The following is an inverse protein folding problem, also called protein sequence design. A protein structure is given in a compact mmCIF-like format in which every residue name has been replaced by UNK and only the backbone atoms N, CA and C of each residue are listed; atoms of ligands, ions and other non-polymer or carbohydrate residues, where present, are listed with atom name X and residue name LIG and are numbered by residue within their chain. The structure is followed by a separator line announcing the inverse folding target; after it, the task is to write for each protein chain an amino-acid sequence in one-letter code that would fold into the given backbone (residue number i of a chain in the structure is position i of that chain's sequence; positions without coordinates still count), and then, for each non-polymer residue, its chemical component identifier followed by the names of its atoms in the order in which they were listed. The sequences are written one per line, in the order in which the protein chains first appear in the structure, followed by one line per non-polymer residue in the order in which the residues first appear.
data_IF_813391126125
#
_entry.id   IF_813391126125
#
_cell.length_a   1.000
_cell.length_b   1.000
_cell.length_c   1.000
_cell.angle_alpha   90.00
_cell.angle_beta   90.00
_cell.angle_gamma   90.00
#
_symmetry.space_group_name_H-M   'P 1'
#
loop_
_entity.id
_entity.type
_entity.pdbx_description
1 polymer ?
#
# COMPACT_ATOMS: atom_id res chain seq x y z
N UNK A 1 -39.81 -24.81 -21.24
CA UNK A 1 -39.28 -25.36 -20.08
C UNK A 1 -39.01 -24.66 -19.68
N UNK A 2 -39.75 -24.02 -18.17
CA UNK A 2 -39.13 -23.21 -17.58
C UNK A 2 -38.08 -23.87 -16.51
N UNK A 3 -37.17 -23.46 -16.58
CA UNK A 3 -35.50 -23.83 -15.88
C UNK A 3 -36.19 -23.53 -14.40
N UNK A 4 -35.96 -25.16 -13.50
CA UNK A 4 -36.24 -25.11 -12.15
C UNK A 4 -34.83 -24.15 -11.23
N UNK A 5 -35.02 -22.76 -11.37
CA UNK A 5 -33.73 -22.59 -10.63
C UNK A 5 -33.45 -23.30 -8.60
N UNK A 6 -32.34 -23.88 -8.41
CA UNK A 6 -31.66 -24.58 -7.74
C UNK A 6 -31.55 -23.66 -6.56
N UNK A 7 -32.03 -23.42 -5.69
CA UNK A 7 -31.27 -21.94 -4.19
C UNK A 7 -30.65 -23.03 -3.69
N UNK A 8 -29.78 -22.38 -3.07
CA UNK A 8 -28.58 -22.78 -2.46
C UNK A 8 -29.52 -22.19 -0.45
N UNK A 9 -29.08 -23.15 0.67
CA UNK A 9 -29.31 -22.80 1.76
C UNK A 9 -28.15 -22.64 2.33
N UNK A 10 -27.31 -21.42 2.97
CA UNK A 10 -26.16 -20.43 3.29
C UNK A 10 -26.37 -20.46 4.79
N UNK A 11 -26.07 -20.74 6.02
CA UNK A 11 -25.88 -20.81 7.09
C UNK A 11 -24.69 -20.21 7.67
N UNK A 12 -24.25 -18.99 8.41
CA UNK A 12 -23.05 -18.37 8.84
C UNK A 12 -23.16 -18.53 10.37
N UNK A 13 -21.93 -18.70 10.76
CA UNK A 13 -21.87 -19.63 11.87
C UNK A 13 -20.54 -18.31 12.90
N UNK A 14 -20.40 -18.19 14.08
CA UNK A 14 -19.46 -17.63 14.21
C UNK A 14 -18.31 -18.64 14.73
N UNK A 15 -17.07 -17.98 14.00
CA UNK A 15 -15.95 -19.23 13.46
C UNK A 15 -15.63 -19.49 14.84
N UNK A 16 -15.67 -18.82 16.29
CA UNK A 16 -15.24 -19.64 17.97
C UNK A 16 -16.11 -19.86 18.34
N UNK A 17 -17.32 -19.79 18.53
CA UNK A 17 -18.43 -19.80 19.28
C UNK A 17 -19.74 -20.96 18.57
N UNK A 18 -19.37 -21.20 17.16
CA UNK A 18 -20.10 -22.06 16.44
C UNK A 18 -21.86 -21.67 16.38
N UNK A 19 -22.21 -20.59 17.21
CA UNK A 19 -23.17 -19.91 16.97
C UNK A 19 -23.68 -19.40 15.64
N UNK A 20 -24.90 -19.63 15.42
CA UNK A 20 -25.55 -19.16 14.67
C UNK A 20 -26.15 -17.67 14.20
N UNK A 21 -25.82 -16.98 13.18
CA UNK A 21 -25.57 -15.84 13.08
C UNK A 21 -26.44 -15.24 11.95
N UNK A 22 -26.66 -16.26 11.21
CA UNK A 22 -27.42 -16.13 10.46
C UNK A 22 -28.23 -17.22 9.17
N UNK A 23 -29.24 -16.81 8.86
CA UNK A 23 -29.55 -18.36 7.74
C UNK A 23 -30.27 -17.45 6.51
N UNK A 24 -29.49 -17.82 5.35
CA UNK A 24 -29.81 -17.51 3.90
C UNK A 24 -30.70 -18.55 3.45
N UNK A 25 -32.01 -18.47 3.37
CA UNK A 25 -32.93 -19.98 2.14
C UNK A 25 -32.44 -19.64 0.98
N UNK A 26 -32.48 -18.80 0.36
CA UNK A 26 -32.64 -18.41 -0.95
C UNK A 26 -31.49 -17.64 -1.78
N UNK A 27 -30.30 -18.14 -2.29
CA UNK A 27 -29.33 -18.06 -2.11
C UNK A 27 -28.88 -17.95 -3.84
N UNK A 28 -28.65 -17.71 -5.03
CA UNK A 28 -28.30 -17.96 -6.32
C UNK A 28 -27.01 -18.70 -6.49
N UNK A 29 -27.47 -19.87 -7.12
CA UNK A 29 -26.04 -20.75 -7.42
C UNK A 29 -24.87 -19.80 -7.82
N UNK A 30 -24.73 -18.90 -8.56
CA UNK A 30 -23.60 -18.38 -8.96
C UNK A 30 -23.47 -16.63 -8.23
N UNK A 31 -23.72 -16.86 -7.03
CA UNK A 31 -23.67 -16.11 -5.60
C UNK A 31 -22.32 -16.08 -5.56
N UNK A 32 -21.51 -14.93 -5.42
CA UNK A 32 -20.17 -14.90 -5.13
C UNK A 32 -20.01 -14.21 -3.41
N UNK A 33 -18.71 -15.32 -2.90
CA UNK A 33 -18.77 -14.56 -1.48
C UNK A 33 -18.68 -13.25 -1.10
N UNK A 34 -18.40 -12.44 -2.28
CA UNK A 34 -18.95 -10.65 -1.82
C UNK A 34 -20.20 -10.51 -2.22
N UNK A 35 -20.95 -10.83 -3.07
CA UNK A 35 -23.15 -10.88 -2.71
C UNK A 35 -22.79 -11.52 -1.57
N UNK A 36 -22.43 -12.84 -0.56
CA UNK A 36 -23.30 -13.50 0.62
C UNK A 36 -22.57 -12.10 1.63
N UNK A 37 -21.53 -11.33 1.67
CA UNK A 37 -20.70 -10.55 2.59
C UNK A 37 -21.72 -9.44 3.11
N UNK A 38 -22.31 -8.76 1.25
CA UNK A 38 -23.54 -7.69 1.16
C UNK A 38 -25.12 -8.10 1.81
N UNK A 39 -25.07 -9.12 1.85
CA UNK A 39 -26.35 -9.96 2.45
C UNK A 39 -26.51 -10.14 3.64
N UNK A 40 -25.12 -10.52 4.59
CA UNK A 40 -25.00 -10.13 5.56
C UNK A 40 -24.93 -9.42 6.61
N UNK A 41 -24.45 -8.34 5.98
CA UNK A 41 -24.35 -6.35 6.09
C UNK A 41 -26.11 -6.09 6.16
N UNK A 42 -26.61 -6.51 5.28
CA UNK A 42 -28.10 -6.04 5.67
C UNK A 42 -28.55 -6.30 6.99
N UNK A 43 -28.39 -7.68 7.31
CA UNK A 43 -29.25 -8.14 8.45
C UNK A 43 -28.25 -7.88 9.79
N UNK A 44 -26.93 -7.36 9.59
CA UNK A 44 -25.70 -6.98 10.57
C UNK A 44 -25.02 -5.96 10.20
N UNK A 45 -25.92 -4.84 10.37
CA UNK A 45 -25.20 -3.28 9.93
C UNK A 45 -23.32 -2.92 10.46
N UNK A 46 -23.50 -3.68 11.82
CA UNK A 46 -21.97 -3.32 12.24
C UNK A 46 -21.09 -4.25 11.66
N UNK A 47 -21.44 -4.92 10.67
CA UNK A 47 -20.42 -5.91 10.37
C UNK A 47 -20.69 -5.45 8.38
N UNK A 48 -19.61 -4.26 8.17
CA UNK A 48 -19.19 -4.07 7.10
C UNK A 48 -18.86 -4.78 6.28
N UNK A 49 -18.84 -5.42 5.04
CA UNK A 49 -18.19 -6.38 4.27
C UNK A 49 -16.80 -6.73 4.49
N UNK A 50 -15.99 -5.56 4.05
CA UNK A 50 -14.44 -5.59 4.36
C UNK A 50 -14.09 -6.27 5.45
N UNK A 51 -15.11 -6.10 6.56
CA UNK A 51 -14.54 -6.61 8.04
C UNK A 51 -14.86 -8.00 8.32
N UNK A 52 -15.29 -8.88 7.20
CA UNK A 52 -15.94 -10.19 7.05
C UNK A 52 -15.00 -10.80 5.89
N UNK A 53 -14.48 -12.12 7.08
CA UNK A 53 -13.80 -12.97 6.45
C UNK A 53 -14.73 -14.20 6.73
N UNK A 54 -15.74 -14.86 5.78
CA UNK A 54 -15.85 -15.92 5.48
C UNK A 54 -14.88 -16.87 5.25
N UNK A 55 -15.17 -17.88 5.51
CA UNK A 55 -14.23 -19.46 5.64
C UNK A 55 -15.22 -20.48 5.43
N UNK A 56 -15.28 -21.98 4.95
CA UNK A 56 -15.66 -22.85 5.06
C UNK A 56 -15.31 -24.09 5.83
N UNK A 57 -13.89 -23.45 6.93
CA UNK A 57 -14.01 -24.30 8.17
C UNK A 57 -13.42 -23.34 8.92
N UNK A 58 -13.90 -23.37 10.47
CA UNK A 58 -13.52 -22.37 11.60
C UNK A 58 -11.64 -22.09 11.30
N UNK A 59 -11.07 -23.39 11.30
CA UNK A 59 -9.52 -23.24 10.89
C UNK A 59 -8.57 -22.86 9.30
N UNK A 60 -9.98 -22.84 8.78
CA UNK A 60 -9.54 -23.26 7.32
C UNK A 60 -9.17 -21.76 6.77
N UNK A 61 -8.65 -21.32 5.26
CA UNK A 61 -8.10 -20.26 4.61
C UNK A 61 -9.50 -19.60 4.52
N UNK A 62 -9.55 -18.33 4.53
CA UNK A 62 -10.59 -17.28 4.42
C UNK A 62 -10.72 -17.42 2.90
N UNK A 63 -11.99 -17.46 2.34
CA UNK A 63 -13.05 -17.49 0.90
C UNK A 63 -12.54 -16.05 0.44
N UNK A 64 -11.78 -15.78 -1.05
CA UNK A 64 -11.90 -15.15 -1.70
C UNK A 64 -13.23 -14.48 -1.99
N UNK A 65 -13.21 -13.10 -2.62
CA UNK A 65 -14.83 -12.33 -2.97
C UNK A 65 -15.38 -13.01 -4.07
N UNK A 66 -14.84 -13.03 -5.08
CA UNK A 66 -14.88 -13.67 -6.12
C UNK A 66 -15.13 -15.28 -6.37
N UNK A 67 -14.80 -16.47 -5.73
CA UNK A 67 -15.38 -17.54 -5.08
C UNK A 67 -16.94 -17.22 -5.09
N UNK A 68 -17.44 -18.59 -6.29
CA UNK A 68 -18.82 -18.47 -6.79
C UNK A 68 -19.40 -19.78 -5.76
N UNK A 69 -20.43 -19.66 -4.48
CA UNK A 69 -20.68 -20.62 -4.07
C UNK A 69 -20.67 -22.16 -4.57
N UNK A 70 -21.70 -22.25 -5.71
CA UNK A 70 -21.51 -23.43 -6.38
C UNK A 70 -20.17 -24.20 -7.04
N UNK A 71 -19.14 -23.71 -6.89
CA UNK A 71 -18.21 -23.60 -7.35
C UNK A 71 -16.98 -24.54 -5.85
N UNK A 72 -17.73 -24.38 -4.59
CA UNK A 72 -17.34 -24.26 -3.49
C UNK A 72 -17.80 -25.83 -3.15
N UNK A 73 -16.77 -26.80 -2.29
CA UNK A 73 -17.39 -28.29 -1.79
C UNK A 73 -18.34 -28.33 -0.81
N UNK A 74 -19.42 -27.44 -1.23
CA UNK A 74 -20.91 -27.84 -0.18
C UNK A 74 -21.74 -28.11 -0.93
N UNK A 75 -22.71 -28.57 -0.82
CA UNK A 75 -24.20 -29.47 -0.95
C UNK A 75 -25.12 -28.47 -1.17
N UNK A 76 -26.46 -28.40 -1.34
CA UNK A 76 -27.24 -27.35 -1.06
C UNK A 76 -27.42 -26.82 -0.16
N UNK A 77 -26.82 -27.06 1.10
CA UNK A 77 -26.65 -26.15 2.37
C UNK A 77 -25.06 -26.47 2.56
N UNK A 78 -24.79 -24.89 2.52
CA UNK A 78 -23.60 -24.11 2.63
C UNK A 78 -23.31 -23.88 4.23
N UNK A 79 -22.66 -24.26 4.70
CA UNK A 79 -22.08 -23.74 6.43
C UNK A 79 -20.71 -23.10 6.30
N UNK A 80 -20.84 -21.81 6.28
CA UNK A 80 -19.67 -20.80 6.06
C UNK A 80 -19.56 -20.09 7.98
N UNK A 81 -18.32 -20.14 8.29
CA UNK A 81 -17.66 -19.42 9.24
C UNK A 81 -17.55 -17.64 9.18
N UNK A 82 -18.32 -17.20 9.62
CA UNK A 82 -17.85 -15.44 9.69
C UNK A 82 -16.68 -15.28 10.86
N UNK A 83 -15.43 -14.71 10.46
CA UNK A 83 -14.83 -13.87 11.70
C UNK A 83 -14.50 -12.20 11.43
N UNK A 84 -14.56 -11.97 12.54
CA UNK A 84 -14.49 -10.42 12.43
C UNK A 84 -13.07 -10.07 11.71
N UNK A 85 -12.28 -9.32 11.43
CA UNK A 85 -11.34 -8.45 11.03
C UNK A 85 -10.95 -7.41 12.00
N UNK A 86 -12.34 -6.99 12.39
CA UNK A 86 -12.30 -5.78 12.92
C UNK A 86 -11.72 -4.41 11.51
N UNK A 87 -11.98 -3.24 12.38
CA UNK A 87 -12.00 -1.68 11.59
C UNK A 87 -11.15 -2.28 10.63
N UNK A 88 -11.34 -2.19 9.07
CA UNK A 88 -10.35 -1.87 7.85
C UNK A 88 -10.35 -1.20 6.93
N UNK A 89 -9.75 -0.36 6.59
CA UNK A 89 -9.52 0.62 5.30
C UNK A 89 -8.87 0.48 3.72
N UNK A 90 -9.00 0.79 3.05
CA UNK A 90 -8.92 0.68 1.97
C UNK A 90 -7.02 0.80 1.37
N UNK A 91 -6.08 0.08 0.80
CA UNK A 91 -5.14 0.02 0.64
C UNK A 91 -4.74 1.36 0.49
N UNK A 92 -5.13 1.85 -0.99
CA UNK A 92 -4.98 3.17 -1.39
C UNK A 92 -4.86 4.23 -0.18
N UNK A 93 -6.20 4.19 0.12
CA UNK A 93 -6.25 5.22 1.65
C UNK A 93 -4.79 5.21 2.87
N UNK A 94 -4.41 3.68 2.82
CA UNK A 94 -3.14 3.38 3.28
C UNK A 94 -2.22 4.19 3.12
N UNK A 95 -1.59 3.70 1.62
CA UNK A 95 -0.45 4.09 1.50
C UNK A 95 -0.57 5.72 0.94
N UNK A 96 -1.67 6.14 0.95
CA UNK A 96 -1.91 7.99 0.76
C UNK A 96 -1.72 8.56 2.19
N UNK A 97 -1.73 8.29 3.32
CA UNK A 97 -1.39 8.60 4.35
C UNK A 97 -0.20 8.20 5.09
N UNK A 98 0.72 7.12 4.76
CA UNK A 98 1.77 7.07 4.99
C UNK A 98 2.72 7.69 3.99
N UNK A 99 2.47 7.89 2.86
CA UNK A 99 3.34 8.96 1.86
C UNK A 99 3.21 10.58 2.23
N UNK A 100 1.74 10.78 2.66
CA UNK A 100 2.02 12.21 2.56
C UNK A 100 2.57 12.82 4.06
N UNK A 101 2.57 11.90 4.99
CA UNK A 101 2.91 12.24 6.56
C UNK A 101 5.03 12.41 6.91
N UNK A 102 5.28 11.86 5.48
CA UNK A 102 6.99 12.02 5.17
C UNK A 102 6.87 13.50 4.31
N UNK A 103 6.41 13.76 3.39
CA UNK A 103 6.36 14.94 2.99
C UNK A 103 6.18 16.34 3.68
N UNK A 104 4.72 15.75 4.69
CA UNK A 104 4.16 17.18 5.56
C UNK A 104 5.75 17.21 6.76
N UNK A 105 5.90 16.53 7.42
CA UNK A 105 6.70 16.26 8.36
C UNK A 105 8.32 16.68 7.31
N UNK A 106 8.94 16.23 6.67
CA UNK A 106 10.08 17.46 6.10
C UNK A 106 9.93 18.33 5.67
N UNK A 107 8.51 19.44 5.08
CA UNK A 107 7.97 20.91 5.23
C UNK A 107 8.33 21.31 6.44
N UNK A 108 7.66 20.59 7.59
CA UNK A 108 8.30 21.64 9.19
C UNK A 108 9.33 21.49 9.38
N UNK A 109 10.05 20.76 9.35
CA UNK A 109 11.93 20.73 9.81
C UNK A 109 12.33 21.67 9.20
N UNK A 110 12.49 21.76 7.25
CA UNK A 110 12.57 22.79 6.41
C UNK A 110 12.09 24.47 6.80
N UNK A 111 11.25 24.07 7.14
CA UNK A 111 11.09 25.86 7.13
C UNK A 111 11.66 26.33 8.66
N UNK A 112 12.34 25.39 9.36
CA UNK A 112 13.33 25.98 10.83
C UNK A 112 11.88 26.45 11.74
N UNK A 113 10.97 25.76 11.65
CA UNK A 113 10.13 26.58 12.87
C UNK A 113 11.02 26.71 14.17
N UNK A 114 10.70 27.68 15.12
CA UNK A 114 11.80 28.37 16.45
C UNK A 114 11.28 27.00 17.82
N UNK A 115 10.31 26.30 17.52
CA UNK A 115 10.17 25.30 18.42
C UNK A 115 11.18 24.52 18.54
N UNK A 116 11.70 23.66 17.29
CA UNK A 116 12.51 22.67 16.92
C UNK A 116 13.66 22.64 16.94
N UNK A 117 14.67 24.15 16.83
CA UNK A 117 15.35 24.12 16.72
C UNK A 117 16.35 25.65 17.94
N UNK A 118 15.11 25.83 18.45
CA UNK A 118 15.37 26.87 19.61
C UNK A 118 15.48 28.50 18.54
N UNK A 119 15.34 29.61 19.25
CA UNK A 119 15.60 30.98 18.74
C UNK A 119 17.35 31.16 18.94
N UNK A 120 18.31 31.05 17.88
CA UNK A 120 19.13 31.68 17.67
C UNK A 120 19.62 32.38 16.68
N UNK A 121 20.26 33.53 16.80
CA UNK A 121 20.42 34.58 15.52
C UNK A 121 21.28 33.88 14.13
N UNK A 122 21.71 32.68 14.59
CA UNK A 122 22.53 31.83 13.80
C UNK A 122 21.82 31.09 12.93
N UNK A 123 20.41 30.75 13.36
CA UNK A 123 19.32 29.58 12.43
C UNK A 123 18.64 30.82 11.74
N UNK A 124 18.64 32.18 11.56
CA UNK A 124 18.11 32.73 10.82
C UNK A 124 19.13 32.90 9.21
N UNK A 125 20.55 32.60 9.52
CA UNK A 125 21.34 32.39 8.26
C UNK A 125 20.70 31.57 7.06
N UNK A 126 21.00 31.94 5.79
CA UNK A 126 20.87 31.57 4.47
C UNK A 126 21.05 29.77 4.53
N UNK A 127 19.96 29.22 4.05
CA UNK A 127 19.87 27.92 3.91
C UNK A 127 21.14 27.49 2.37
N UNK A 128 21.74 26.48 2.77
CA UNK A 128 22.88 26.14 2.03
C UNK A 128 22.50 25.88 0.46
N UNK A 129 22.23 25.25 -0.87
CA UNK A 129 22.04 25.10 -2.13
C UNK A 129 21.40 23.56 -1.84
N UNK A 130 22.48 23.06 -1.10
CA UNK A 130 22.03 21.61 -1.12
C UNK A 130 21.20 20.82 -0.38
N UNK A 131 21.03 21.77 0.46
CA UNK A 131 19.32 21.42 1.48
C UNK A 131 18.37 21.93 1.04
N UNK A 132 17.79 23.08 -0.03
CA UNK A 132 16.78 23.38 -0.85
C UNK A 132 16.85 22.23 -1.90
N UNK A 133 17.79 21.62 -2.29
CA UNK A 133 18.09 20.41 -3.43
C UNK A 133 17.35 18.72 -2.68
N UNK A 134 17.95 18.60 -1.52
CA UNK A 134 17.42 17.59 -1.06
C UNK A 134 15.59 18.05 -0.54
N UNK A 135 15.09 18.82 0.04
CA UNK A 135 13.89 19.39 0.25
C UNK A 135 12.90 19.01 -1.60
N UNK A 136 13.60 19.77 -2.25
CA UNK A 136 13.03 19.17 -3.79
C UNK A 136 13.05 17.45 -4.47
N UNK A 137 14.40 17.04 -3.93
CA UNK A 137 14.27 15.52 -4.36
C UNK A 137 13.27 14.92 -3.20
N UNK A 138 13.37 15.17 -1.88
CA UNK A 138 12.36 14.44 -1.02
C UNK A 138 11.11 14.96 -1.39
N UNK A 139 10.67 15.88 -1.86
CA UNK A 139 9.17 16.19 -2.00
C UNK A 139 8.83 15.28 -3.23
N UNK A 140 10.22 15.53 -4.35
CA UNK A 140 9.60 14.73 -5.46
C UNK A 140 9.61 13.17 -5.19
N UNK A 141 10.04 12.66 -4.66
CA UNK A 141 9.93 11.33 -4.42
C UNK A 141 8.48 10.85 -3.87
N UNK A 142 8.13 11.41 -2.79
CA UNK A 142 6.66 11.28 -1.69
C UNK A 142 5.79 12.02 -3.15
N UNK A 143 5.65 12.90 -3.98
CA UNK A 143 4.48 13.21 -4.08
C UNK A 143 4.51 12.38 -5.79
N UNK A 144 5.82 11.69 -6.17
CA UNK A 144 5.67 10.76 -7.01
C UNK A 144 5.13 9.13 -7.01
N UNK A 145 5.36 8.90 -5.33
CA UNK A 145 4.95 7.98 -4.99
C UNK A 145 3.21 8.13 -4.63
N UNK A 146 2.73 9.51 -4.02
CA UNK A 146 1.15 9.52 -3.94
C UNK A 146 0.25 9.40 -5.75
N UNK A 147 1.12 10.14 -6.36
CA UNK A 147 0.59 10.14 -7.84
C UNK A 147 0.45 8.71 -8.42
N UNK A 148 1.61 7.89 -7.70
CA UNK A 148 1.50 6.20 -8.54
C UNK A 148 0.67 5.22 -7.44
N UNK A 149 0.38 6.17 -6.30
CA UNK A 149 -1.15 5.57 -5.52
C UNK A 149 -2.33 5.71 -6.15
N UNK A 150 -2.29 6.69 -6.61
CA UNK A 150 -3.57 7.09 -7.27
C UNK A 150 -3.85 6.95 -8.66
N UNK A 151 -2.95 6.48 -9.52
CA UNK A 151 -2.78 6.32 -10.78
C UNK A 151 -2.39 4.98 -11.33
N UNK A 152 -1.37 4.55 -10.42
CA UNK A 152 -0.56 3.03 -11.10
C UNK A 152 -1.13 2.82 -10.55
N UNK A 153 -1.32 2.59 -9.12
CA UNK A 153 -1.39 1.36 -8.33
C UNK A 153 -2.91 0.48 -8.43
N UNK A 154 -2.47 -1.00 -8.75
CA UNK A 154 -3.77 -1.29 -8.56
C UNK A 154 -4.31 -2.51 -7.95
N UNK A 155 -4.51 -2.38 -6.64
CA UNK A 155 -4.62 -3.45 -5.17
C UNK A 155 -5.33 -4.43 -5.57
N UNK A 156 -5.18 -5.50 -5.70
CA UNK A 156 -6.36 -7.00 -5.27
C UNK A 156 -6.64 -7.50 -4.29
N UNK A 157 -5.73 -7.17 -3.26
CA UNK A 157 -6.87 -7.06 -1.97
C UNK A 157 -7.90 -5.78 -1.36
N UNK A 158 -8.77 -6.07 -0.33
CA UNK A 158 -9.60 -4.90 -0.67
C UNK A 158 -9.12 -4.11 0.59
N UNK A 159 -8.33 -4.72 1.60
CA UNK A 159 -8.19 -3.66 2.90
C UNK A 159 -7.20 -4.07 3.94
N UNK A 160 -6.70 -3.27 4.89
CA UNK A 160 -5.64 -3.70 6.10
C UNK A 160 -6.36 -3.27 7.00
N UNK A 161 -6.05 -3.67 8.20
CA UNK A 161 -6.48 -3.85 9.29
C UNK A 161 -5.79 -1.55 9.94
N UNK A 162 -6.73 -1.27 10.14
CA UNK A 162 -6.41 -0.12 10.81
C UNK A 162 -4.99 0.07 11.88
N UNK A 163 -4.92 -0.53 12.55
CA UNK A 163 -4.11 -1.16 13.75
C UNK A 163 -2.70 -0.91 13.18
N UNK A 164 -2.14 -1.46 11.98
CA UNK A 164 -0.78 -1.58 11.07
C UNK A 164 -0.77 -0.44 10.93
N UNK A 165 -1.52 0.09 10.40
CA UNK A 165 -1.11 1.84 9.57
C UNK A 165 -0.37 2.47 10.75
N UNK A 166 -1.22 2.80 12.01
CA UNK A 166 -0.43 3.40 13.31
C UNK A 166 1.14 2.72 13.00
N UNK A 167 1.54 1.67 12.81
CA UNK A 167 2.93 0.96 13.30
C UNK A 167 3.44 1.69 11.75
N UNK A 168 2.95 1.55 11.07
CA UNK A 168 4.05 2.24 9.88
C UNK A 168 3.81 3.62 9.27
N UNK A 169 2.96 4.20 9.20
CA UNK A 169 2.84 5.95 9.80
C UNK A 169 3.91 5.80 10.52
N UNK A 170 4.14 5.56 12.27
CA UNK A 170 5.00 5.92 13.04
C UNK A 170 6.72 5.44 12.68
N UNK A 171 6.59 4.38 11.88
CA UNK A 171 8.25 4.08 11.06
C UNK A 171 8.57 5.22 9.81
N UNK A 172 7.52 5.22 8.85
CA UNK A 172 7.83 5.89 8.09
C UNK A 172 7.71 7.68 8.21
N UNK A 173 7.35 7.76 8.65
CA UNK A 173 7.09 9.26 9.64
C UNK A 173 8.25 9.91 10.38
N UNK A 174 8.63 8.86 11.33
CA UNK A 174 10.17 9.24 12.00
C UNK A 174 11.04 8.57 11.51
N UNK A 175 11.20 7.78 10.56
CA UNK A 175 12.49 7.89 10.24
C UNK A 175 12.21 9.16 8.78
N UNK A 176 11.67 9.79 8.32
CA UNK A 176 11.70 10.81 7.40
C UNK A 176 11.98 12.09 8.16
N UNK A 177 11.53 11.89 9.81
CA UNK A 177 11.59 13.55 10.70
C UNK A 177 12.81 13.19 11.26
N UNK A 178 13.56 12.45 11.57
CA UNK A 178 15.04 11.96 11.94
C UNK A 178 15.98 12.41 10.91
N UNK A 179 15.71 12.00 9.59
CA UNK A 179 16.16 12.67 8.15
C UNK A 179 16.22 14.20 7.83
N UNK A 180 15.17 14.57 8.35
CA UNK A 180 15.18 15.73 8.08
C UNK A 180 15.30 16.89 9.12
N UNK A 181 15.53 16.44 10.55
CA UNK A 181 16.25 17.10 11.46
C UNK A 181 17.74 17.53 10.95
N UNK A 182 18.52 16.15 10.45
CA UNK A 182 20.16 16.63 10.32
C UNK A 182 19.99 17.27 8.87
N UNK A 183 19.35 17.23 7.76
CA UNK A 183 19.30 17.10 6.74
C UNK A 183 19.27 19.31 6.71
N UNK A 184 18.09 19.50 7.81
CA UNK A 184 17.81 21.03 7.49
C UNK A 184 18.47 21.51 8.83
N UNK A 185 18.76 21.33 9.91
CA UNK A 185 19.80 21.55 10.89
C UNK A 185 20.38 23.09 10.81
N UNK A 186 20.20 23.82 11.59
CA UNK A 186 20.92 24.90 10.76
C UNK A 186 22.61 24.90 11.18
N UNK A 187 23.22 23.99 11.70
CA UNK A 187 24.90 23.72 11.90
C UNK A 187 24.82 22.53 11.00
N UNK A 188 24.05 22.28 9.75
CA UNK A 188 24.67 21.07 9.00
C UNK A 188 25.58 22.07 8.31
N UNK A 189 26.61 20.89 7.39
CA UNK A 189 28.12 21.37 6.97
C UNK A 189 27.81 20.84 5.77
N UNK A 190 28.29 21.49 4.66
CA UNK A 190 28.19 20.68 2.99
C UNK A 190 28.90 19.63 2.94
N UNK A 191 28.47 18.68 2.12
CA UNK A 191 29.46 17.56 1.84
C UNK A 191 31.07 17.44 1.75
N UNK A 192 32.32 16.15 1.74
CA UNK A 192 33.15 16.91 2.07
C UNK A 192 33.70 16.71 0.43
N UNK A 193 33.10 15.82 -0.41
CA UNK A 193 33.51 15.91 -1.79
C UNK A 193 32.86 17.19 -2.70
N UNK A 194 31.95 18.20 -2.00
CA UNK A 194 31.72 18.73 -2.57
C UNK A 194 30.32 19.29 -4.12
N UNK A 195 30.63 19.93 -4.68
CA UNK A 195 29.49 19.81 -5.90
C UNK A 195 29.79 18.25 -6.81
N UNK A 196 30.70 17.87 -6.83
CA UNK A 196 30.88 16.79 -7.60
C UNK A 196 29.87 15.53 -6.82
N UNK A 197 30.24 15.30 -5.21
CA UNK A 197 28.90 14.07 -4.79
C UNK A 197 27.42 14.56 -4.83
N UNK A 198 27.34 16.23 -4.66
CA UNK A 198 25.97 16.32 -4.95
C UNK A 198 25.29 16.13 -6.40
N UNK A 199 26.04 16.66 -7.53
CA UNK A 199 25.79 16.21 -8.66
C UNK A 199 25.52 14.56 -9.14
N UNK A 200 26.69 13.61 -9.00
CA UNK A 200 26.20 12.21 -9.05
C UNK A 200 25.17 11.96 -8.29
N UNK A 201 24.99 11.92 -7.00
CA UNK A 201 23.78 12.14 -6.05
C UNK A 201 22.45 12.20 -6.45
N UNK A 202 22.39 13.34 -7.40
CA UNK A 202 21.30 13.75 -8.39
C UNK A 202 20.94 12.93 -8.94
N UNK A 203 22.08 12.47 -10.08
CA UNK A 203 22.18 11.55 -11.35
C UNK A 203 21.60 10.42 -10.88
N UNK A 204 21.82 9.48 -9.62
CA UNK A 204 21.46 8.36 -9.02
C UNK A 204 20.17 8.25 -9.04
N UNK A 205 19.57 9.20 -8.06
CA UNK A 205 18.05 9.52 -7.40
C UNK A 205 17.51 10.02 -8.53
N UNK A 206 17.63 10.58 -9.45
CA UNK A 206 17.13 10.24 -10.70
C UNK A 206 16.78 9.32 -12.16
N UNK A 207 17.98 8.44 -11.93
CA UNK A 207 17.91 7.13 -12.37
C UNK A 207 17.04 6.06 -11.55
N UNK A 208 17.06 6.13 -10.41
CA UNK A 208 16.45 5.29 -9.76
C UNK A 208 15.05 5.95 -9.37
N UNK A 209 14.50 6.71 -9.35
CA UNK A 209 13.15 7.03 -9.49
C UNK A 209 12.62 7.15 -11.04
N UNK A 210 12.97 7.28 -11.61
CA UNK A 210 12.13 6.88 -12.99
C UNK A 210 12.54 5.08 -13.34
N UNK A 211 13.34 4.75 -13.03
CA UNK A 211 13.40 2.91 -12.65
C UNK A 211 12.29 2.18 -11.70
N UNK A 212 11.97 2.90 -10.77
CA UNK A 212 10.93 2.44 -9.77
C UNK A 212 9.93 2.48 -10.49
N UNK A 213 9.94 3.94 -11.13
CA UNK A 213 8.49 3.84 -11.82
C UNK A 213 8.22 3.54 -12.96
N UNK A 214 9.23 2.96 -13.64
CA UNK A 214 8.95 2.41 -14.89
C UNK A 214 8.44 0.51 -14.48
N UNK A 215 9.09 0.25 -13.32
CA UNK A 215 8.82 -0.77 -13.19
C UNK A 215 7.28 -0.90 -12.32
N UNK A 216 6.81 0.07 -11.72
CA UNK A 216 5.02 0.15 -10.96
C UNK A 216 4.28 0.32 -12.14
N UNK A 217 4.89 0.82 -13.44
CA UNK A 217 3.86 0.61 -14.89
C UNK A 217 4.16 -0.73 -15.68
N UNK A 218 4.84 -1.35 -15.16
CA UNK A 218 4.87 -3.16 -15.73
C UNK A 218 4.28 -3.89 -14.56
N UNK A 219 3.89 -3.93 -13.89
CA UNK A 219 3.45 -4.43 -12.90
C UNK A 219 2.27 -4.04 -13.05
N UNK A 220 1.44 -2.97 -13.14
CA UNK A 220 0.20 -2.53 -13.04
C UNK A 220 -0.74 -2.36 -14.76
N UNK A 221 0.62 -2.68 -15.76
CA UNK A 221 0.08 -3.39 -16.83
C UNK A 221 -0.29 -4.79 -16.83
N UNK A 222 1.01 -5.60 -16.14
CA UNK A 222 -0.20 -6.84 -16.26
C UNK A 222 -0.86 -7.63 -15.26
N UNK A 223 -1.32 -6.74 -14.22
CA UNK A 223 -2.34 -6.65 -13.71
C UNK A 223 -3.60 -5.89 -14.72
N UNK A 224 -3.58 -5.51 -15.94
CA UNK A 224 -4.77 -4.74 -16.52
C UNK A 224 -4.70 -5.90 -17.62
N UNK A 225 -3.70 -6.67 -18.38
CA UNK A 225 -4.67 -7.88 -19.52
C UNK A 225 -4.60 -9.00 -19.00
N UNK A 226 -5.12 -9.31 -17.18
CA UNK A 226 -5.55 -10.72 -17.13
C UNK A 226 -7.15 -9.85 -16.87
N UNK A 227 -8.13 -10.27 -17.44
CA UNK A 227 -9.36 -10.26 -17.40
C UNK A 227 -9.77 -10.80 -15.64
N UNK A 228 -9.91 -9.72 -14.22
CA UNK A 228 -10.24 -10.05 -13.09
C UNK A 228 -9.32 -11.52 -12.49
N UNK A 229 -8.80 -12.07 -13.43
CA UNK A 229 -8.17 -13.04 -13.03
C UNK A 229 -7.07 -12.78 -12.04
N UNK A 230 -7.09 -12.80 -10.73
CA UNK A 230 -6.01 -12.37 -9.49
C UNK A 230 -4.71 -13.79 -9.50
N UNK A 231 -4.54 -14.35 -10.49
CA UNK A 231 -3.42 -14.98 -11.44
C UNK A 231 -1.92 -13.99 -11.56
N UNK A 232 -0.97 -13.99 -10.42
CA UNK A 232 0.37 -13.43 -10.34
C UNK A 232 0.67 -13.74 -11.25
N UNK A 233 0.77 -13.19 -12.72
CA UNK A 233 1.74 -13.04 -14.35
C UNK A 233 3.42 -12.93 -13.24
N UNK A 234 4.01 -13.41 -13.72
CA UNK A 234 5.63 -13.70 -13.35
C UNK A 234 5.74 -12.20 -14.44
N UNK A 235 6.74 -11.07 -14.08
CA UNK A 235 7.37 -10.35 -14.36
C UNK A 235 8.56 -10.62 -15.43
N UNK A 236 8.59 -9.96 -16.51
CA UNK A 236 9.93 -10.17 -17.31
C UNK A 236 9.71 -8.88 -18.06
N UNK A 237 11.42 -8.78 -17.90
CA UNK A 237 11.92 -7.75 -18.39
C UNK A 237 11.41 -7.50 -19.90
N UNK A 238 11.24 -5.71 -20.54
CA UNK A 238 10.33 -5.39 -21.80
C UNK A 238 12.20 -4.99 -22.14
N UNK A 239 11.36 -4.38 -23.54
CA UNK A 239 12.26 -3.15 -24.42
C UNK A 239 12.78 -2.07 -23.50
N UNK A 240 12.64 -1.74 -22.43
CA UNK A 240 13.16 -0.79 -20.92
C UNK A 240 13.95 -1.55 -20.13
N UNK A 241 15.34 -0.43 -20.79
CA UNK A 241 16.34 -1.04 -20.07
C UNK A 241 16.24 -1.00 -18.23
N UNK A 242 15.50 0.01 -17.68
CA UNK A 242 14.85 -0.42 -16.39
C UNK A 242 14.27 -1.38 -16.48
N UNK A 243 13.11 -2.34 -17.16
CA UNK A 243 13.05 -3.55 -16.74
C UNK A 243 13.86 -4.54 -16.84
N UNK A 244 15.07 -4.75 -17.09
CA UNK A 244 16.37 -5.62 -17.82
C UNK A 244 16.55 -6.18 -15.77
N UNK A 245 16.13 -5.29 -14.85
CA UNK A 245 16.88 -5.47 -13.72
C UNK A 245 15.79 -6.93 -13.23
N UNK A 246 14.87 -7.03 -13.97
CA UNK A 246 14.26 -8.78 -13.78
C UNK A 246 15.05 -9.65 -13.85
N UNK A 247 16.13 -9.81 -14.90
CA UNK A 247 17.25 -11.11 -14.87
C UNK A 247 17.79 -11.10 -13.60
N UNK A 248 17.91 -10.05 -12.74
CA UNK A 248 18.94 -10.54 -11.81
C UNK A 248 18.51 -10.63 -9.94
N UNK A 249 17.10 -9.30 -9.69
CA UNK A 249 16.23 -9.58 -8.73
C UNK A 249 14.95 -9.84 -9.13
N UNK A 250 13.93 -10.07 -7.99
CA UNK A 250 12.62 -10.65 -8.35
C UNK A 250 11.95 -9.49 -8.08
N UNK A 251 11.94 -8.32 -7.13
CA UNK A 251 11.13 -7.28 -7.04
C UNK A 251 12.42 -5.86 -7.33
N UNK A 252 12.35 -5.40 -8.68
CA UNK A 252 13.71 -4.50 -8.84
C UNK A 252 13.11 -3.06 -8.83
N UNK A 253 11.94 -2.90 -8.03
CA UNK A 253 11.25 -1.57 -7.71
C UNK A 253 11.76 -1.43 -6.24
N UNK A 254 11.94 -2.58 -5.52
CA UNK A 254 12.34 -2.25 -4.50
C UNK A 254 14.15 -1.86 -4.17
N UNK A 255 14.67 -2.20 -5.13
CA UNK A 255 16.07 -1.95 -5.25
C UNK A 255 16.15 -1.03 -5.80
N UNK A 256 15.49 -0.21 -6.74
CA UNK A 256 15.85 1.14 -7.21
C UNK A 256 15.36 2.04 -6.02
N UNK A 257 14.60 1.46 -4.81
CA UNK A 257 13.88 2.46 -4.38
C UNK A 257 14.70 2.48 -2.83
N UNK A 258 16.02 1.35 -2.82
CA UNK A 258 16.90 1.32 -1.85
C UNK A 258 17.95 1.87 -1.86
N UNK A 259 18.45 2.15 -3.42
CA UNK A 259 19.72 2.99 -3.73
C UNK A 259 19.11 4.63 -3.93
N UNK A 260 17.87 4.50 -3.64
CA UNK A 260 16.88 5.89 -3.87
C UNK A 260 17.64 7.07 -2.68
N UNK A 261 17.16 6.24 -1.58
CA UNK A 261 17.65 6.59 0.07
C UNK A 261 18.73 7.22 0.53
N UNK A 262 20.30 6.35 0.16
CA UNK A 262 21.11 6.62 0.52
C UNK A 262 21.50 8.11 -0.18
N UNK A 263 21.26 8.31 -1.50
CA UNK A 263 21.35 9.81 -2.35
C UNK A 263 20.75 10.44 -1.11
N UNK A 264 20.15 10.74 -0.50
CA UNK A 264 19.71 11.96 0.38
C UNK A 264 20.78 11.70 1.50
N UNK A 265 21.09 10.56 2.36
CA UNK A 265 22.02 11.24 2.96
C UNK A 265 23.52 11.26 2.36
N UNK A 266 23.77 11.04 1.36
CA UNK A 266 25.27 11.80 0.70
C UNK A 266 25.07 13.40 0.06
N UNK A 267 23.74 13.68 0.38
CA UNK A 267 23.41 15.62 1.06
C UNK A 267 24.75 15.79 2.31
N UNK A 268 25.20 14.78 3.05
CA UNK A 268 25.54 15.41 4.01
C UNK A 268 27.40 14.88 4.11
#
# INVERSE_FOLDING_TARGET
MGSRITFFEVEILDWKTKQQLCFLEKVEPHTTISDIQVMFHKMHPQWYPARQSIRLDPKGKSLKNEEILQLLPVGTTATLYFKDLGPQIGWTMVFLIEYTGPLFIYFVFYLRMPFIYGQDDRFTSGRHPVVNLACICHSFHYIKRLIETIFVHRFSHGTMPLRNIVKNCFYYWGFAAWLAFYINHPLYTPPYYGQKQVNFALIMFLTCEAGNFSIHITLSNLRRDGKRSKTCKIPYPTKNPFTWLFYFVSCPNYTYEWDCSPCCVSFR
#
